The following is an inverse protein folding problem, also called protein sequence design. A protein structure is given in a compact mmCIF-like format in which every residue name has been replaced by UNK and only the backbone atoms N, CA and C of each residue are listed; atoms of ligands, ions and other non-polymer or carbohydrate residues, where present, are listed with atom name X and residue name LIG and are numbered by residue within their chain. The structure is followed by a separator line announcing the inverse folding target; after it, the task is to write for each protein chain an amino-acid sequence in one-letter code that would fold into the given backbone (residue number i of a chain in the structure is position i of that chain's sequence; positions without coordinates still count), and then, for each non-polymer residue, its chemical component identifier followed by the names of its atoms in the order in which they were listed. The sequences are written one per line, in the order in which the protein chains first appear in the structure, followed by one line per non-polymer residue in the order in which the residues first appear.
data_IF_645345567634
#
_entry.id   IF_645345567634
#
_cell.length_a   1.000
_cell.length_b   1.000
_cell.length_c   1.000
_cell.angle_alpha   90.00
_cell.angle_beta   90.00
_cell.angle_gamma   90.00
#
_symmetry.space_group_name_H-M   'P 1'
#
loop_
_entity.id
_entity.type
_entity.pdbx_description
1 polymer ?
#
# COMPACT_ATOMS: atom_id res chain seq x y z
N UNK A 1 13.08 10.12 90.16
CA UNK A 1 13.86 10.48 88.75
C UNK A 1 12.94 9.64 87.99
N UNK A 2 11.85 10.29 87.14
CA UNK A 2 11.30 9.38 86.48
C UNK A 2 11.45 10.40 85.05
N UNK A 3 11.56 9.59 84.09
CA UNK A 3 11.81 9.78 82.49
C UNK A 3 10.40 9.34 81.94
N UNK A 4 10.10 10.43 81.12
CA UNK A 4 8.80 10.84 80.11
C UNK A 4 9.46 10.07 79.00
N UNK A 5 8.81 8.74 78.17
CA UNK A 5 9.52 8.61 77.38
C UNK A 5 8.29 8.74 76.28
N UNK A 6 8.43 10.07 75.21
CA UNK A 6 7.34 10.85 74.54
C UNK A 6 7.98 10.17 73.20
N UNK A 7 6.69 9.05 72.55
CA UNK A 7 6.15 7.87 71.39
C UNK A 7 6.03 9.04 70.68
N UNK A 8 6.30 9.46 69.64
CA UNK A 8 5.92 10.30 68.20
C UNK A 8 5.58 9.19 67.16
N UNK A 9 4.00 9.31 67.18
CA UNK A 9 3.27 8.77 65.92
C UNK A 9 3.08 9.58 64.70
N UNK A 10 4.04 9.30 63.80
CA UNK A 10 3.69 9.57 62.56
C UNK A 10 3.03 8.83 61.64
N UNK A 11 1.82 9.79 61.55
CA UNK A 11 0.89 8.96 60.84
C UNK A 11 1.35 9.02 59.29
N UNK A 12 1.93 8.28 58.68
CA UNK A 12 1.95 8.08 56.82
C UNK A 12 0.45 8.33 56.44
N UNK A 13 -0.15 9.32 56.19
CA UNK A 13 -0.69 9.55 55.40
C UNK A 13 -0.39 9.17 53.39
N UNK A 14 -0.94 7.89 53.18
CA UNK A 14 -0.93 7.01 51.64
C UNK A 14 -2.00 7.69 50.94
N UNK A 15 -1.88 8.67 49.98
CA UNK A 15 -2.30 9.51 49.22
C UNK A 15 -2.40 8.40 48.12
N UNK A 16 -3.29 7.16 48.16
CA UNK A 16 -3.63 6.64 47.10
C UNK A 16 -3.75 7.38 46.04
N UNK A 17 -2.72 7.61 44.88
CA UNK A 17 -3.80 8.20 43.51
C UNK A 17 -4.95 7.52 42.79
N UNK A 18 -5.83 7.74 42.93
CA UNK A 18 -6.72 6.77 41.60
C UNK A 18 -6.57 7.65 40.53
N UNK A 19 -5.61 6.61 39.42
CA UNK A 19 -5.75 6.99 38.24
C UNK A 19 -6.54 6.49 37.72
N UNK A 20 -7.61 7.40 37.81
CA UNK A 20 -9.27 7.36 36.96
C UNK A 20 -8.79 6.84 35.45
N UNK A 21 -9.14 5.97 35.06
CA UNK A 21 -8.94 5.55 33.52
C UNK A 21 -9.76 6.26 33.01
N UNK A 22 -9.14 7.14 31.95
CA UNK A 22 -9.97 8.35 30.69
C UNK A 22 -11.28 7.48 30.09
N UNK A 23 -12.33 8.62 30.45
CA UNK A 23 -13.50 8.10 29.93
C UNK A 23 -13.22 8.74 28.49
N UNK A 24 -14.07 7.85 27.68
CA UNK A 24 -14.67 8.25 26.46
C UNK A 24 -14.98 9.92 26.36
N UNK A 25 -15.35 10.18 27.07
CA UNK A 25 -16.21 11.99 26.92
C UNK A 25 -14.79 12.96 27.65
N UNK A 26 -13.69 12.42 28.02
CA UNK A 26 -12.75 13.06 28.17
C UNK A 26 -12.02 13.39 27.20
N UNK A 27 -11.66 12.11 26.35
CA UNK A 27 -10.85 12.07 25.27
C UNK A 27 -11.61 12.63 24.28
N UNK A 28 -12.81 13.00 24.08
CA UNK A 28 -13.77 13.95 23.25
C UNK A 28 -13.59 15.20 23.21
N UNK A 29 -13.31 15.58 24.68
CA UNK A 29 -12.79 16.75 25.35
C UNK A 29 -11.92 17.51 24.97
N UNK A 30 -10.46 16.26 25.31
CA UNK A 30 -8.97 16.68 24.50
C UNK A 30 -9.05 16.87 23.15
N UNK A 31 -10.31 15.81 22.31
CA UNK A 31 -9.68 16.27 20.67
C UNK A 31 -10.47 17.30 20.71
N UNK A 32 -11.54 18.78 21.14
CA UNK A 32 -12.26 19.84 21.23
C UNK A 32 -10.62 20.46 21.58
N UNK A 33 -9.91 20.52 22.34
CA UNK A 33 -8.97 21.03 22.59
C UNK A 33 -7.94 20.96 21.76
N UNK A 34 -8.09 19.50 21.07
CA UNK A 34 -6.02 19.94 20.26
C UNK A 34 -6.66 20.33 19.10
N UNK A 35 -8.44 20.26 18.87
CA UNK A 35 -8.26 21.02 17.28
C UNK A 35 -8.23 22.22 17.22
N UNK A 36 -8.37 22.88 18.58
CA UNK A 36 -8.68 24.38 18.62
C UNK A 36 -6.44 25.06 19.20
N UNK A 37 -6.15 24.32 19.66
CA UNK A 37 -4.93 24.89 20.30
C UNK A 37 -3.75 24.36 19.48
N UNK A 38 -4.13 23.21 19.09
CA UNK A 38 -2.85 22.21 18.19
C UNK A 38 -3.18 22.29 16.50
N UNK A 39 -4.48 21.96 16.08
CA UNK A 39 -4.39 21.48 14.96
C UNK A 39 -4.69 22.80 14.05
N UNK A 40 -5.73 23.29 14.42
CA UNK A 40 -5.63 24.97 13.88
C UNK A 40 -4.82 25.34 13.27
N UNK A 41 -3.31 26.38 14.36
CA UNK A 41 -2.65 27.12 13.86
C UNK A 41 -2.01 26.07 12.93
N UNK A 42 -1.48 25.17 12.74
CA UNK A 42 -1.51 23.95 11.46
C UNK A 42 -2.11 23.95 10.21
N UNK A 43 -3.55 24.28 10.28
CA UNK A 43 -4.18 24.27 9.16
C UNK A 43 -4.14 25.48 8.51
N UNK A 44 -4.27 26.78 9.48
CA UNK A 44 -4.09 28.51 9.14
C UNK A 44 -2.74 28.30 8.90
N UNK A 45 -1.67 28.14 9.07
CA UNK A 45 -0.48 27.96 8.52
C UNK A 45 -0.60 27.00 6.99
N UNK A 46 -1.43 26.08 6.96
CA UNK A 46 -1.42 26.10 5.68
C UNK A 46 -2.65 26.03 4.84
N UNK A 47 -2.71 27.66 5.09
CA UNK A 47 -3.73 28.46 4.09
C UNK A 47 -5.65 28.43 4.47
N UNK A 48 -5.59 27.48 5.41
CA UNK A 48 -7.09 26.55 5.70
C UNK A 48 -7.84 28.41 6.53
N UNK A 49 -8.90 28.95 5.72
CA UNK A 49 -9.84 29.76 6.13
C UNK A 49 -10.37 29.33 7.40
N UNK A 50 -10.60 30.35 8.29
CA UNK A 50 -11.51 30.23 9.64
C UNK A 50 -12.75 29.62 9.30
N UNK A 51 -13.17 30.05 8.55
CA UNK A 51 -14.85 29.63 7.79
C UNK A 51 -15.28 27.69 7.50
N UNK A 52 -13.77 27.92 6.67
CA UNK A 52 -13.65 26.00 6.16
C UNK A 52 -13.17 25.58 7.11
N UNK A 53 -12.48 25.94 8.00
CA UNK A 53 -12.19 25.31 8.98
C UNK A 53 -13.67 24.74 10.21
N UNK A 54 -13.95 25.84 10.43
CA UNK A 54 -15.11 25.68 11.56
C UNK A 54 -16.24 24.89 10.64
N UNK A 55 -16.13 25.24 9.12
CA UNK A 55 -17.84 24.00 8.56
C UNK A 55 -17.00 22.99 8.31
N UNK A 56 -16.03 22.79 8.75
CA UNK A 56 -15.56 20.93 7.96
C UNK A 56 -15.54 20.15 9.19
N UNK A 57 -15.38 21.16 10.68
CA UNK A 57 -15.52 20.23 11.70
C UNK A 57 -16.65 20.72 12.80
N UNK A 58 -17.68 21.49 12.14
CA UNK A 58 -19.20 21.04 12.95
C UNK A 58 -19.87 19.76 13.41
N UNK A 59 -19.77 19.40 12.16
CA UNK A 59 -20.23 18.11 12.30
C UNK A 59 -19.33 16.70 12.77
N UNK A 60 -17.96 16.73 12.59
CA UNK A 60 -17.13 15.66 12.80
C UNK A 60 -17.02 15.51 14.48
N UNK A 61 -16.97 13.46 14.35
CA UNK A 61 -17.43 12.90 15.61
C UNK A 61 -16.16 12.09 15.62
N UNK A 62 -15.48 11.87 17.14
CA UNK A 62 -14.48 10.49 16.81
C UNK A 62 -15.29 9.42 16.32
N UNK A 63 -14.36 8.54 15.33
CA UNK A 63 -14.67 7.18 15.42
C UNK A 63 -13.91 6.48 15.60
N UNK A 64 -14.61 5.46 16.98
CA UNK A 64 -13.94 4.60 17.81
C UNK A 64 -13.77 3.15 17.53
N UNK A 65 -14.62 3.63 16.64
CA UNK A 65 -14.72 1.50 15.29
C UNK A 65 -13.33 1.50 14.90
N UNK A 66 -12.38 2.46 14.57
CA UNK A 66 -10.92 2.85 13.35
C UNK A 66 -9.85 1.74 13.86
N UNK A 67 -9.25 0.93 13.31
CA UNK A 67 -8.23 0.22 13.97
C UNK A 67 -7.71 1.26 14.10
N UNK A 68 -6.18 0.66 14.86
CA UNK A 68 -5.15 1.37 15.05
C UNK A 68 -4.90 2.31 16.14
N UNK A 69 -6.40 2.38 16.93
CA UNK A 69 -6.40 3.81 17.53
C UNK A 69 -5.19 3.78 19.15
N UNK A 70 -4.85 4.62 19.55
CA UNK A 70 -3.92 4.99 20.78
C UNK A 70 -4.30 5.82 21.71
N UNK A 71 -5.53 6.07 21.85
CA UNK A 71 -6.18 7.05 22.93
C UNK A 71 -5.50 7.83 23.85
N UNK A 72 -5.61 8.95 23.91
CA UNK A 72 -5.13 9.49 25.61
C UNK A 72 -5.66 8.83 26.45
N UNK A 73 -4.79 8.31 27.40
CA UNK A 73 -5.09 7.72 29.13
C UNK A 73 -5.75 6.27 28.80
N UNK A 74 -5.81 5.54 27.34
CA UNK A 74 -6.29 4.21 27.52
C UNK A 74 -4.82 3.76 27.18
N UNK A 75 -4.95 2.14 27.17
CA UNK A 75 -3.37 1.78 27.04
C UNK A 75 -3.21 1.68 25.73
N UNK A 76 -2.21 1.34 25.54
CA UNK A 76 -1.49 1.27 24.07
C UNK A 76 -2.23 -0.23 23.87
N UNK A 77 -2.40 -0.19 22.27
CA UNK A 77 -2.91 -1.15 21.64
C UNK A 77 -1.95 -2.51 21.54
N UNK A 78 -2.16 -3.58 21.69
CA UNK A 78 -1.30 -4.59 21.88
C UNK A 78 -0.64 -5.17 20.64
N UNK A 79 0.47 -5.01 20.06
CA UNK A 79 0.57 -4.95 18.91
C UNK A 79 -0.12 -7.09 18.25
N UNK A 80 -0.93 -6.50 17.26
CA UNK A 80 -1.38 -7.99 17.14
C UNK A 80 -0.42 -8.60 15.86
N UNK A 81 -0.26 -9.61 16.16
CA UNK A 81 0.57 -10.50 14.84
C UNK A 81 -0.22 -10.88 13.89
N UNK A 82 0.73 -9.80 13.01
CA UNK A 82 0.56 -9.40 11.68
C UNK A 82 1.67 -10.53 10.83
N UNK A 83 0.50 -11.20 9.98
CA UNK A 83 0.59 -12.15 8.92
C UNK A 83 0.25 -11.49 7.69
N UNK A 84 0.88 -11.52 6.33
CA UNK A 84 0.73 -11.10 5.34
C UNK A 84 0.88 -12.23 4.24
N UNK A 85 -0.05 -11.87 3.15
CA UNK A 85 0.06 -12.58 1.81
C UNK A 85 1.83 -12.80 1.30
N UNK A 86 1.99 -11.53 1.32
CA UNK A 86 3.26 -11.52 0.86
C UNK A 86 4.62 -12.43 1.25
N UNK A 87 4.01 -13.18 2.36
CA UNK A 87 5.28 -13.60 3.13
C UNK A 87 4.71 -14.85 4.07
N UNK A 88 3.54 -14.79 3.91
CA UNK A 88 3.05 -16.19 4.63
C UNK A 88 1.88 -17.28 3.79
N UNK A 89 1.61 -16.42 2.62
CA UNK A 89 1.10 -17.56 1.62
C UNK A 89 1.01 -16.74 0.67
N UNK A 90 2.52 -15.99 -0.46
CA UNK A 90 2.17 -15.49 -1.54
C UNK A 90 0.64 -15.67 -2.68
N UNK A 91 0.77 -17.18 -3.02
CA UNK A 91 -0.30 -17.34 -4.05
C UNK A 91 -1.90 -17.41 -3.62
N UNK A 92 -2.14 -16.98 -2.07
CA UNK A 92 -3.31 -16.78 -1.75
C UNK A 92 -3.81 -14.99 -1.83
N UNK A 93 -3.21 -14.06 -2.98
CA UNK A 93 -3.17 -12.70 -3.23
C UNK A 93 -4.38 -13.67 -4.60
N UNK A 94 -4.12 -14.65 -5.30
CA UNK A 94 -4.72 -14.42 -6.69
C UNK A 94 -5.25 -15.53 -7.22
N UNK A 95 -6.87 -15.07 -6.25
CA UNK A 95 -7.54 -16.15 -6.34
C UNK A 95 -8.05 -16.06 -7.85
N UNK A 96 -7.95 -17.38 -8.29
CA UNK A 96 -8.53 -17.81 -10.05
C UNK A 96 -9.90 -17.19 -9.96
N UNK A 97 -11.13 -17.48 -9.05
CA UNK A 97 -12.64 -17.29 -9.15
C UNK A 97 -12.41 -15.44 -9.03
N UNK A 98 -11.98 -14.45 -7.87
CA UNK A 98 -12.37 -13.22 -8.02
C UNK A 98 -11.27 -12.65 -9.35
N UNK A 99 -10.16 -12.97 -10.01
CA UNK A 99 -9.35 -12.65 -10.87
C UNK A 99 -10.70 -12.81 -11.94
N UNK A 100 -10.60 -13.96 -12.39
CA UNK A 100 -12.03 -14.47 -13.61
C UNK A 100 -13.36 -13.61 -13.31
N UNK A 101 -13.25 -13.18 -12.56
CA UNK A 101 -15.10 -12.48 -12.52
C UNK A 101 -14.63 -10.69 -12.71
N UNK A 102 -13.67 -10.69 -12.39
CA UNK A 102 -13.05 -9.39 -12.18
C UNK A 102 -12.86 -8.82 -13.56
N UNK A 103 -12.07 -9.79 -14.22
CA UNK A 103 -11.94 -9.47 -15.75
C UNK A 103 -12.79 -9.81 -16.47
N UNK A 104 -13.67 -10.43 -16.68
CA UNK A 104 -15.24 -10.43 -16.98
C UNK A 104 -15.86 -9.10 -16.70
N UNK A 105 -16.15 -8.39 -15.94
CA UNK A 105 -16.64 -7.62 -15.79
C UNK A 105 -15.74 -5.93 -16.33
N UNK A 106 -14.99 -6.65 -16.45
CA UNK A 106 -13.76 -5.26 -17.05
C UNK A 106 -13.49 -5.25 -18.32
N UNK A 107 -13.85 -6.65 -19.22
CA UNK A 107 -14.04 -6.73 -20.49
C UNK A 107 -15.06 -6.07 -21.23
N UNK A 108 -16.50 -5.66 -20.24
CA UNK A 108 -18.05 -5.24 -20.33
C UNK A 108 -17.76 -4.07 -20.21
N UNK A 109 -17.19 -3.30 -19.33
CA UNK A 109 -16.78 -2.26 -19.20
C UNK A 109 -15.84 -1.01 -19.90
N UNK A 110 -14.95 -2.32 -20.41
CA UNK A 110 -13.44 -1.58 -21.60
C UNK A 110 -14.79 -1.28 -22.93
N UNK A 111 -15.81 -2.22 -23.24
CA UNK A 111 -16.70 -2.00 -24.36
C UNK A 111 -17.52 -0.83 -23.78
N UNK A 112 -18.27 -0.58 -22.62
CA UNK A 112 -19.25 0.41 -22.45
C UNK A 112 -18.35 2.05 -22.46
N UNK A 113 -16.93 1.97 -22.06
CA UNK A 113 -15.78 2.95 -22.01
C UNK A 113 -15.11 3.20 -23.21
N UNK A 114 -15.30 2.42 -24.17
CA UNK A 114 -14.79 2.37 -25.34
C UNK A 114 -13.86 3.30 -25.71
N UNK A 115 -14.80 4.90 -25.73
CA UNK A 115 -14.39 5.77 -26.36
C UNK A 115 -13.44 7.03 -24.61
N UNK A 116 -13.98 6.66 -24.26
CA UNK A 116 -13.32 7.45 -22.91
C UNK A 116 -12.07 6.78 -22.71
N UNK A 117 -11.90 5.98 -22.62
CA UNK A 117 -10.27 4.91 -22.50
C UNK A 117 -9.60 5.34 -23.57
N UNK A 118 -10.44 5.38 -24.95
CA UNK A 118 -9.15 5.63 -25.68
C UNK A 118 -8.51 6.71 -25.71
N UNK A 119 -9.55 7.96 -24.89
CA UNK A 119 -9.12 9.09 -24.97
C UNK A 119 -7.84 9.72 -23.87
N UNK A 120 -8.34 8.65 -22.58
CA UNK A 120 -7.34 8.52 -21.58
C UNK A 120 -6.07 7.96 -21.95
N UNK A 121 -6.09 7.27 -22.94
CA UNK A 121 -4.88 6.33 -23.53
C UNK A 121 -3.90 7.61 -24.02
N UNK A 122 -4.53 8.26 -24.70
CA UNK A 122 -4.25 8.97 -26.06
C UNK A 122 -3.79 10.40 -25.20
N UNK A 123 -4.32 10.42 -23.74
CA UNK A 123 -3.88 11.94 -22.97
C UNK A 123 -2.24 11.73 -22.09
N UNK A 124 -2.65 10.34 -21.37
CA UNK A 124 -1.41 9.66 -20.55
C UNK A 124 -0.39 8.48 -20.75
N UNK A 125 -0.87 7.93 -22.20
CA UNK A 125 -0.01 6.61 -22.53
C UNK A 125 0.06 5.77 -21.49
N UNK A 126 -1.22 5.87 -20.41
CA UNK A 126 -1.74 4.20 -20.09
C UNK A 126 -3.02 3.80 -20.47
N UNK A 127 -2.11 2.54 -21.16
CA UNK A 127 -3.71 1.50 -21.67
C UNK A 127 -4.68 1.04 -20.36
N UNK A 128 -5.89 1.20 -21.34
CA UNK A 128 -6.91 1.19 -20.41
C UNK A 128 -7.35 -0.03 -19.56
N UNK A 129 -6.90 -0.99 -20.25
CA UNK A 129 -6.93 -2.35 -19.23
C UNK A 129 -6.24 -2.56 -17.81
N UNK A 130 -4.88 -1.33 -17.87
CA UNK A 130 -4.13 -1.08 -16.75
C UNK A 130 -5.29 -0.02 -15.80
N UNK A 131 -5.79 0.48 -16.06
CA UNK A 131 -6.61 1.65 -15.32
C UNK A 131 -7.94 1.09 -15.49
N UNK A 132 -8.65 0.05 -15.74
CA UNK A 132 -9.61 -0.28 -15.47
C UNK A 132 -9.16 -1.79 -14.57
N UNK A 133 -7.80 -2.17 -14.56
CA UNK A 133 -7.51 -3.25 -13.69
C UNK A 133 -7.11 -2.83 -11.98
N UNK A 134 -6.89 -1.31 -12.06
CA UNK A 134 -6.71 -0.92 -11.01
C UNK A 134 -8.33 -0.45 -10.13
N UNK A 135 -9.07 0.68 -11.05
CA UNK A 135 -10.41 0.52 -10.96
C UNK A 135 -11.06 -1.08 -9.95
N UNK A 136 -11.19 -1.82 -10.72
CA UNK A 136 -11.43 -3.21 -10.42
C UNK A 136 -10.95 -3.68 -8.86
N UNK A 137 -9.42 -3.29 -8.93
CA UNK A 137 -9.15 -3.65 -7.40
C UNK A 137 -9.59 -3.00 -6.36
N UNK A 138 -9.19 -2.17 -6.50
CA UNK A 138 -9.56 -0.88 -5.47
C UNK A 138 -10.93 -0.67 -4.68
N UNK A 139 -11.68 -0.70 -6.32
CA UNK A 139 -13.46 -0.51 -5.66
C UNK A 139 -14.11 -1.28 -5.89
N UNK A 140 -13.90 -2.20 -6.72
CA UNK A 140 -15.30 -3.21 -7.64
C UNK A 140 -15.63 -2.67 -8.56
N UNK A 141 -14.99 -1.38 -9.54
CA UNK A 141 -15.16 -0.88 -10.57
C UNK A 141 -16.71 0.23 -9.95
N UNK A 142 -16.01 1.05 -8.79
CA UNK A 142 -16.96 1.68 -8.31
C UNK A 142 -18.17 1.25 -7.39
N UNK A 143 -18.24 -0.24 -7.10
CA UNK A 143 -19.34 -0.56 -6.84
C UNK A 143 -19.46 -1.00 -5.60
N UNK A 144 -18.21 -0.79 -5.02
CA UNK A 144 -17.61 -1.27 -3.40
C UNK A 144 -18.05 -0.18 -2.34
N UNK A 145 -18.90 -0.34 -1.09
CA UNK A 145 -19.27 0.93 -0.30
C UNK A 145 -17.98 1.22 0.29
N UNK A 146 -18.33 2.22 0.45
CA UNK A 146 -17.15 3.55 1.03
C UNK A 146 -17.68 4.22 2.02
N UNK A 147 -18.17 3.50 3.32
CA UNK A 147 -18.65 3.97 4.59
C UNK A 147 -18.61 5.13 4.93
N UNK A 148 -17.53 5.30 5.06
CA UNK A 148 -16.89 6.22 5.98
C UNK A 148 -17.12 8.06 5.82
N UNK A 149 -17.76 8.88 6.66
CA UNK A 149 -17.02 10.12 6.65
C UNK A 149 -15.60 10.36 6.81
N UNK A 150 -15.15 11.09 5.59
CA UNK A 150 -13.34 10.96 5.61
C UNK A 150 -12.99 12.66 6.52
N UNK A 151 -13.67 13.34 6.79
CA UNK A 151 -13.50 14.35 7.72
C UNK A 151 -13.51 13.34 9.19
N UNK A 152 -14.17 12.84 9.91
CA UNK A 152 -14.54 11.35 10.79
C UNK A 152 -13.18 10.59 11.37
N UNK A 153 -12.86 9.88 10.04
CA UNK A 153 -11.72 9.15 9.81
C UNK A 153 -10.29 9.64 10.23
N UNK A 154 -10.12 11.02 9.31
CA UNK A 154 -9.02 11.55 9.79
C UNK A 154 -8.61 12.26 10.77
N UNK A 155 -9.68 13.26 11.38
CA UNK A 155 -9.89 13.53 12.46
C UNK A 155 -9.09 12.73 13.68
N UNK A 156 -10.23 11.46 13.62
CA UNK A 156 -10.11 10.56 14.73
C UNK A 156 -8.48 10.36 14.89
N UNK A 157 -7.92 9.69 13.60
CA UNK A 157 -6.72 8.94 13.12
C UNK A 157 -5.18 10.10 13.34
N UNK A 158 -5.67 11.27 12.61
CA UNK A 158 -4.58 12.80 13.10
C UNK A 158 -4.72 12.51 14.67
N UNK A 159 -5.49 12.87 15.33
CA UNK A 159 -5.86 12.79 17.14
C UNK A 159 -5.06 11.73 17.45
N UNK A 160 -5.35 10.50 17.40
CA UNK A 160 -5.66 9.16 18.03
C UNK A 160 -5.00 8.19 17.98
N UNK A 161 -4.54 7.96 16.42
CA UNK A 161 -3.44 6.74 16.16
C UNK A 161 -2.25 6.53 16.41
N UNK A 162 -2.07 4.88 15.78
CA UNK A 162 -0.59 4.93 16.18
C UNK A 162 0.31 5.82 15.22
N UNK A 163 -0.21 6.77 14.13
CA UNK A 163 0.92 7.30 12.98
C UNK A 163 -0.08 8.40 13.06
N UNK A 164 -0.13 9.55 13.63
CA UNK A 164 -0.64 10.39 13.69
C UNK A 164 -0.40 11.89 12.85
N UNK A 165 1.12 12.04 12.54
CA UNK A 165 1.48 12.59 11.37
C UNK A 165 1.27 12.99 10.22
N UNK A 166 1.34 10.98 10.03
CA UNK A 166 0.33 11.10 8.63
C UNK A 166 -1.02 11.32 8.60
N UNK A 167 -1.72 11.16 9.29
CA UNK A 167 -3.53 11.65 8.86
C UNK A 167 -3.43 13.02 9.46
N UNK A 168 -2.59 14.18 10.16
CA UNK A 168 -2.62 15.26 10.15
C UNK A 168 -2.43 15.73 8.96
N UNK A 169 -1.56 15.76 8.15
CA UNK A 169 -0.80 16.00 6.44
C UNK A 169 -2.60 15.42 5.87
N UNK A 170 -2.88 13.96 6.02
CA UNK A 170 -3.94 13.87 4.97
C UNK A 170 -5.23 14.48 5.56
N UNK A 171 -5.42 15.28 6.36
CA UNK A 171 -6.55 15.78 7.06
C UNK A 171 -6.61 17.42 6.65
N UNK A 172 -5.09 18.01 6.62
CA UNK A 172 -5.23 19.42 5.73
C UNK A 172 -5.41 19.23 4.28
N UNK A 173 -5.14 18.16 3.67
CA UNK A 173 -5.26 18.03 2.04
C UNK A 173 -6.61 17.72 2.04
N UNK A 174 -7.09 17.12 2.81
CA UNK A 174 -8.93 17.17 2.68
C UNK A 174 -10.00 18.22 3.12
N UNK A 175 -8.88 19.07 4.24
CA UNK A 175 -9.73 20.58 3.94
C UNK A 175 -9.58 21.38 2.70
N UNK A 176 -8.90 21.08 2.05
CA UNK A 176 -8.30 22.16 0.54
C UNK A 176 -9.06 21.30 -0.10
N UNK A 177 -9.63 20.07 -0.40
CA UNK A 177 -10.36 19.44 -0.96
C UNK A 177 -11.99 20.30 -0.46
N UNK A 178 -12.26 20.51 0.50
CA UNK A 178 -13.34 20.64 0.48
C UNK A 178 -13.49 22.09 0.58
N UNK A 179 -12.16 23.40 0.32
CA UNK A 179 -12.13 24.45 0.11
C UNK A 179 -12.39 24.91 -1.29
N UNK A 180 -11.63 23.99 -1.95
CA UNK A 180 -11.70 24.18 -3.95
C UNK A 180 -13.55 23.46 -4.30
N UNK A 181 -14.25 23.23 -3.55
CA UNK A 181 -15.26 23.13 -3.27
C UNK A 181 -15.72 21.82 -4.49
N UNK A 182 -14.79 21.02 -4.69
CA UNK A 182 -14.84 19.74 -5.45
C UNK A 182 -15.60 18.65 -5.24
N UNK A 183 -16.06 18.37 -3.51
CA UNK A 183 -16.72 17.67 -3.09
C UNK A 183 -17.19 18.83 -1.95
N UNK A 184 -18.90 18.15 -1.96
CA UNK A 184 -19.46 18.71 -0.15
C UNK A 184 -19.06 17.48 0.54
N UNK A 185 -18.58 17.73 1.87
CA UNK A 185 -18.43 16.86 2.98
C UNK A 185 -19.38 16.27 3.33
N UNK A 186 -20.54 15.77 3.27
CA UNK A 186 -21.63 14.84 3.17
C UNK A 186 -21.10 13.58 2.31
N UNK A 187 -20.45 14.07 0.94
CA UNK A 187 -20.01 13.42 0.15
C UNK A 187 -18.91 12.82 0.09
N UNK A 188 -17.78 13.54 0.62
CA UNK A 188 -16.52 12.86 0.71
C UNK A 188 -16.00 12.10 1.78
N UNK A 189 -16.41 10.24 0.92
CA UNK A 189 -16.52 9.34 1.11
C UNK A 189 -15.59 8.25 1.07
N UNK A 190 -14.97 7.54 2.45
CA UNK A 190 -13.90 6.77 1.93
C UNK A 190 -13.85 5.53 2.98
N UNK A 191 -12.36 5.02 2.81
CA UNK A 191 -12.09 3.28 3.75
C UNK A 191 -11.75 3.96 5.16
N UNK A 192 -11.96 3.17 6.17
CA UNK A 192 -11.30 3.00 7.15
C UNK A 192 -9.94 4.22 7.42
N UNK A 193 -8.90 3.81 6.77
CA UNK A 193 -7.39 4.44 6.35
C UNK A 193 -7.69 5.50 5.92
N UNK A 194 -8.65 6.16 4.99
CA UNK A 194 -8.90 7.77 5.01
C UNK A 194 -8.77 7.68 3.21
N UNK A 195 -8.83 6.23 2.81
CA UNK A 195 -8.54 6.49 0.91
C UNK A 195 -10.26 6.89 0.48
N UNK A 196 -10.40 7.81 -0.48
CA UNK A 196 -11.40 8.32 -0.87
C UNK A 196 -11.88 7.89 -2.81
N UNK A 197 -13.00 7.72 -2.74
CA UNK A 197 -13.94 7.42 -4.34
C UNK A 197 -13.07 6.11 -4.72
N UNK A 198 -13.73 6.38 -5.82
CA UNK A 198 -13.44 5.20 -6.38
C UNK A 198 -12.12 4.35 -6.87
N UNK A 199 -10.92 5.82 -7.07
CA UNK A 199 -9.76 5.82 -7.40
C UNK A 199 -9.10 4.59 -5.78
N UNK A 200 -9.73 5.16 -4.44
CA UNK A 200 -9.29 4.85 -3.31
C UNK A 200 -7.63 5.80 -2.99
N UNK A 201 -7.99 7.44 -3.69
CA UNK A 201 -7.00 8.08 -3.17
C UNK A 201 -7.09 8.83 -2.03
N UNK A 202 -6.04 8.56 -1.26
CA UNK A 202 -5.64 9.40 -0.40
C UNK A 202 -5.82 10.68 -0.41
N UNK A 203 -6.00 11.41 0.51
CA UNK A 203 -6.80 13.33 -0.06
C UNK A 203 -4.96 14.11 -0.79
N UNK A 204 -4.39 13.71 0.15
CA UNK A 204 -2.92 14.73 -0.89
C UNK A 204 -2.94 14.13 -2.44
N UNK A 205 -3.33 13.12 -2.79
CA UNK A 205 -3.27 12.33 -3.90
C UNK A 205 -4.20 12.79 -4.59
N UNK A 206 -5.42 12.99 -3.83
CA UNK A 206 -6.44 13.68 -4.85
C UNK A 206 -5.73 14.83 -5.12
N UNK A 207 -5.41 16.02 -4.61
CA UNK A 207 -4.98 17.17 -4.78
C UNK A 207 -3.66 17.47 -6.29
N UNK A 208 -3.33 16.27 -6.10
CA UNK A 208 -2.48 16.14 -7.06
C UNK A 208 -2.37 15.35 -8.24
N UNK A 209 -3.34 14.43 -8.41
CA UNK A 209 -3.77 13.71 -9.41
C UNK A 209 -4.75 13.37 -9.75
N UNK A 210 -5.73 13.89 -9.01
CA UNK A 210 -7.57 14.09 -9.80
C UNK A 210 -7.23 14.89 -10.54
N UNK A 211 -8.27 14.60 -11.91
CA UNK A 211 -8.66 15.36 -12.86
C UNK A 211 -10.10 15.60 -13.34
N UNK A 212 -10.71 16.77 -13.60
CA UNK A 212 -12.12 16.76 -14.15
C UNK A 212 -11.60 16.27 -15.81
N UNK A 213 -12.18 15.20 -16.49
CA UNK A 213 -12.16 14.68 -17.70
C UNK A 213 -13.10 14.93 -18.19
N UNK A 214 -14.30 14.94 -17.61
CA UNK A 214 -15.74 15.26 -18.44
C UNK A 214 -15.83 16.38 -18.72
N UNK A 215 -15.31 17.62 -18.18
CA UNK A 215 -15.48 19.18 -17.99
C UNK A 215 -16.58 19.72 -17.48
N UNK A 216 -17.43 19.00 -16.81
CA UNK A 216 -18.01 19.94 -15.33
C UNK A 216 -17.59 20.80 -14.48
N UNK A 217 -16.44 20.77 -14.28
CA UNK A 217 -15.15 21.70 -13.57
C UNK A 217 -15.39 21.33 -12.43
N UNK A 218 -15.07 20.36 -12.02
CA UNK A 218 -15.14 19.29 -10.61
C UNK A 218 -13.84 18.18 -11.31
N UNK A 219 -13.74 17.63 -10.08
CA UNK A 219 -12.50 16.39 -10.18
C UNK A 219 -13.65 15.67 -9.27
N UNK A 220 -14.43 14.90 -9.45
CA UNK A 220 -15.60 13.58 -9.15
C UNK A 220 -14.96 12.45 -9.12
N UNK A 221 -14.24 11.97 -8.00
CA UNK A 221 -13.55 10.83 -8.28
C UNK A 221 -14.80 9.57 -7.57
N UNK A 222 -15.85 10.57 -7.35
CA UNK A 222 -17.13 9.06 -6.32
C UNK A 222 -17.83 8.84 -7.33
N UNK A 223 -18.40 10.12 -7.82
CA UNK A 223 -19.38 9.64 -8.93
C UNK A 223 -19.26 9.74 -10.34
N UNK A 224 -18.10 10.21 -10.78
CA UNK A 224 -17.32 10.53 -12.31
C UNK A 224 -16.84 9.47 -12.83
N UNK A 225 -17.29 8.58 -13.79
CA UNK A 225 -16.33 7.24 -13.98
C UNK A 225 -15.18 7.61 -14.79
N UNK A 226 -15.49 8.69 -15.96
CA UNK A 226 -14.21 9.27 -16.47
C UNK A 226 -13.42 10.29 -15.73
N UNK A 227 -13.65 10.85 -14.32
CA UNK A 227 -12.57 11.48 -14.01
C UNK A 227 -11.79 10.48 -12.87
N UNK A 228 -12.80 9.49 -12.43
CA UNK A 228 -11.65 8.17 -11.48
C UNK A 228 -11.01 7.54 -12.52
N UNK A 229 -11.07 7.43 -13.83
CA UNK A 229 -10.51 6.89 -14.97
C UNK A 229 -9.22 7.56 -15.41
N UNK A 230 -9.42 8.64 -15.66
CA UNK A 230 -8.37 9.67 -16.32
C UNK A 230 -7.24 9.79 -14.54
N UNK A 231 -7.70 10.45 -13.49
CA UNK A 231 -7.29 10.55 -12.40
C UNK A 231 -6.22 9.18 -12.43
N UNK A 232 -6.70 7.90 -11.88
CA UNK A 232 -6.21 6.54 -11.93
C UNK A 232 -4.87 6.57 -13.68
N UNK A 233 -5.02 7.03 -14.70
CA UNK A 233 -4.16 7.35 -15.44
C UNK A 233 -3.24 8.13 -15.05
N UNK A 234 -3.25 9.40 -15.00
CA UNK A 234 -2.84 10.65 -14.78
C UNK A 234 -1.94 10.53 -13.75
N UNK A 235 -2.21 9.38 -12.50
CA UNK A 235 -1.01 8.91 -11.34
C UNK A 235 -0.27 8.29 -11.65
N UNK A 236 -0.56 7.39 -12.62
CA UNK A 236 0.47 6.54 -13.44
C UNK A 236 1.42 6.70 -13.90
N UNK A 237 0.90 7.77 -14.82
CA UNK A 237 1.74 8.97 -16.10
C UNK A 237 2.90 10.14 -15.28
N UNK A 238 2.31 10.73 -14.30
CA UNK A 238 2.63 11.04 -13.22
C UNK A 238 4.24 10.66 -12.52
N UNK A 239 4.09 9.55 -12.27
CA UNK A 239 4.83 8.55 -11.50
C UNK A 239 5.51 7.49 -12.96
N UNK A 240 5.76 8.28 -13.99
CA UNK A 240 6.67 7.96 -14.92
C UNK A 240 6.54 6.83 -15.57
N UNK A 241 5.01 6.25 -15.84
CA UNK A 241 4.36 5.28 -16.95
C UNK A 241 5.35 5.41 -18.09
N UNK A 242 5.83 4.53 -18.70
CA UNK A 242 6.76 4.42 -20.17
C UNK A 242 5.49 3.92 -21.25
N UNK A 243 5.11 5.22 -22.51
CA UNK A 243 4.30 4.56 -23.39
C UNK A 243 4.27 3.42 -23.93
N UNK A 244 3.31 2.54 -24.47
CA UNK A 244 4.09 1.17 -24.97
C UNK A 244 5.06 0.34 -24.77
N UNK A 245 4.95 0.17 -23.45
CA UNK A 245 5.76 -0.68 -22.97
C UNK A 245 5.10 -1.90 -22.18
N UNK A 246 5.50 -2.56 -22.20
CA UNK A 246 4.75 -3.85 -21.10
C UNK A 246 4.99 -3.45 -19.91
N UNK A 247 4.13 -4.27 -18.89
CA UNK A 247 4.13 -4.11 -17.44
C UNK A 247 5.64 -5.16 -16.96
N UNK A 248 5.71 -6.14 -17.88
CA UNK A 248 6.24 -7.69 -17.52
C UNK A 248 5.92 -8.65 -17.99
N UNK A 249 6.83 -9.87 -18.09
CA UNK A 249 6.72 -11.12 -18.26
C UNK A 249 7.30 -12.05 -17.43
N UNK A 250 6.14 -13.15 -17.40
CA UNK A 250 6.64 -14.45 -16.79
C UNK A 250 7.32 -15.07 -17.37
N UNK A 251 8.58 -16.00 -16.81
CA UNK A 251 9.83 -16.42 -17.41
C UNK A 251 9.93 -17.73 -16.58
N UNK A 252 11.07 -18.53 -16.79
CA UNK A 252 11.42 -19.89 -16.11
C UNK A 252 13.22 -19.23 -16.78
N UNK A 253 13.61 -18.95 -15.34
CA UNK A 253 15.36 -18.87 -14.93
C UNK A 253 15.60 -20.22 -14.76
N UNK A 254 16.79 -20.24 -15.49
CA UNK A 254 17.82 -21.75 -15.84
C UNK A 254 18.39 -21.66 -14.15
N UNK A 255 18.77 -22.83 -13.93
CA UNK A 255 19.22 -23.21 -12.71
C UNK A 255 20.92 -22.31 -12.42
N UNK A 256 21.32 -22.42 -13.51
CA UNK A 256 22.83 -21.77 -13.42
C UNK A 256 22.19 -20.03 -13.20
N UNK A 257 21.49 -19.54 -13.35
CA UNK A 257 21.12 -17.94 -13.06
C UNK A 257 20.75 -17.37 -11.26
N UNK A 258 21.31 -16.97 -11.05
CA UNK A 258 20.94 -16.76 -9.44
C UNK A 258 19.96 -16.06 -9.21
N UNK A 259 18.81 -16.04 -8.29
CA UNK A 259 17.89 -15.32 -7.75
C UNK A 259 17.90 -14.09 -7.45
N UNK A 260 19.35 -14.22 -6.34
CA UNK A 260 20.11 -13.29 -5.77
C UNK A 260 20.37 -11.83 -7.15
N UNK A 261 19.76 -11.78 -8.63
CA UNK A 261 19.88 -10.48 -9.46
C UNK A 261 18.54 -10.25 -9.40
N UNK A 262 17.77 -10.09 -8.45
CA UNK A 262 16.36 -9.70 -8.43
C UNK A 262 16.80 -7.80 -8.05
N UNK A 263 16.14 -7.31 -8.43
CA UNK A 263 15.98 -6.17 -7.74
C UNK A 263 15.96 -5.31 -9.04
N UNK A 264 15.24 -3.39 -9.10
CA UNK A 264 15.66 -2.52 -9.66
C UNK A 264 16.63 -1.94 -10.09
N UNK A 265 18.06 -1.47 -9.19
CA UNK A 265 19.06 -1.41 -9.19
C UNK A 265 19.83 -2.34 -10.01
N UNK A 266 19.50 -3.48 -10.28
CA UNK A 266 20.37 -4.24 -11.22
C UNK A 266 19.50 -4.52 -12.67
N UNK A 267 19.18 -3.23 -12.83
CA UNK A 267 18.36 -3.52 -14.41
C UNK A 267 19.24 -3.51 -15.82
N UNK A 268 18.95 -4.37 -16.62
CA UNK A 268 19.59 -4.89 -17.84
C UNK A 268 19.09 -4.94 -19.06
N UNK A 269 19.37 -4.78 -20.40
CA UNK A 269 18.53 -5.03 -21.34
C UNK A 269 17.64 -6.66 -21.27
N UNK A 270 16.79 -6.70 -21.85
CA UNK A 270 16.02 -7.38 -21.67
C UNK A 270 16.72 -8.90 -22.71
N UNK A 271 17.36 -8.69 -23.87
CA UNK A 271 18.05 -9.33 -24.56
C UNK A 271 19.14 -9.68 -23.82
N UNK A 272 19.71 -9.26 -22.88
CA UNK A 272 20.81 -9.71 -21.93
C UNK A 272 20.60 -10.99 -20.77
N UNK A 273 19.08 -10.33 -20.43
CA UNK A 273 18.40 -11.61 -19.71
C UNK A 273 18.27 -13.33 -20.49
N UNK A 274 17.49 -12.97 -21.66
CA UNK A 274 17.31 -14.19 -22.76
C UNK A 274 18.75 -14.50 -23.08
N UNK A 275 20.04 -13.96 -23.00
CA UNK A 275 21.40 -14.36 -23.44
C UNK A 275 21.79 -15.13 -22.14
N UNK A 276 21.29 -14.92 -21.11
CA UNK A 276 21.64 -16.11 -19.77
C UNK A 276 20.81 -17.24 -20.03
N UNK A 277 19.88 -17.38 -20.98
CA UNK A 277 18.71 -18.27 -21.40
C UNK A 277 17.19 -18.24 -20.51
N UNK A 278 17.25 -17.05 -19.84
CA UNK A 278 16.09 -16.43 -19.35
C UNK A 278 14.86 -16.49 -20.33
N UNK A 279 13.72 -17.56 -20.49
CA UNK A 279 13.42 -17.28 -21.33
C UNK A 279 11.31 -16.96 -21.13
N UNK A 280 10.71 -16.59 -21.84
CA UNK A 280 9.11 -16.17 -21.54
C UNK A 280 8.16 -18.11 -20.93
N UNK A 281 7.88 -18.28 -20.14
CA UNK A 281 7.23 -19.16 -20.13
C UNK A 281 6.38 -19.93 -20.82
N UNK A 282 6.01 -18.71 -21.96
CA UNK A 282 4.94 -18.96 -22.39
C UNK A 282 5.60 -19.68 -23.82
N UNK A 283 7.19 -20.07 -24.22
CA UNK A 283 7.82 -20.26 -25.01
C UNK A 283 7.86 -19.02 -26.37
N UNK A 284 7.45 -18.28 -25.95
CA UNK A 284 7.18 -17.10 -27.72
C UNK A 284 8.70 -16.05 -26.75
N UNK A 285 8.85 -15.71 -27.95
CA UNK A 285 10.32 -14.75 -27.62
C UNK A 285 9.82 -13.60 -26.96
N UNK A 286 10.56 -13.01 -26.70
CA UNK A 286 10.23 -11.51 -25.78
C UNK A 286 10.36 -10.21 -26.91
N UNK A 287 9.01 -9.39 -27.22
CA UNK A 287 8.97 -8.83 -27.98
C UNK A 287 10.32 -7.87 -28.52
N UNK A 288 9.93 -7.56 -29.82
CA UNK A 288 11.05 -7.27 -30.54
C UNK A 288 11.36 -5.56 -29.79
N UNK A 289 10.43 -4.70 -29.84
CA UNK A 289 10.55 -3.15 -29.01
C UNK A 289 11.13 -2.84 -27.49
N UNK A 290 10.90 -4.40 -26.88
CA UNK A 290 11.59 -4.69 -25.53
C UNK A 290 12.65 -5.05 -25.27
N UNK A 291 13.33 -5.76 -26.23
CA UNK A 291 14.52 -6.33 -25.84
C UNK A 291 15.66 -5.36 -25.79
N UNK A 292 15.49 -4.13 -26.23
CA UNK A 292 17.19 -3.36 -26.14
C UNK A 292 16.71 -2.08 -24.60
N UNK A 293 15.30 -2.58 -24.33
CA UNK A 293 15.06 -1.66 -22.81
C UNK A 293 15.33 -2.49 -21.89
N UNK A 294 15.43 -1.80 -20.64
CA UNK A 294 15.58 -2.08 -19.40
C UNK A 294 14.43 -3.13 -18.89
N UNK A 295 14.90 -4.14 -18.56
CA UNK A 295 14.42 -5.34 -17.59
C UNK A 295 14.65 -5.39 -16.43
N UNK A 296 14.16 -6.22 -15.61
CA UNK A 296 14.61 -6.23 -13.67
C UNK A 296 14.21 -7.59 -13.56
N UNK A 297 14.95 -8.68 -12.76
CA UNK A 297 14.22 -9.80 -12.43
C UNK A 297 13.47 -9.28 -11.05
N UNK A 298 12.23 -10.55 -11.00
CA UNK A 298 11.29 -10.24 -9.88
C UNK A 298 10.92 -11.46 -9.48
N UNK A 299 11.48 -11.92 -8.79
CA UNK A 299 11.00 -13.53 -7.75
C UNK A 299 10.53 -12.82 -6.92
N UNK A 300 9.37 -12.77 -6.28
CA UNK A 300 8.13 -12.54 -5.37
C UNK A 300 7.97 -13.17 -4.52
N UNK A 301 8.36 -14.88 -4.94
CA UNK A 301 8.28 -15.54 -3.44
C UNK A 301 9.60 -16.47 -3.75
N UNK A 302 10.77 -16.12 -3.88
CA UNK A 302 12.32 -16.83 -4.47
C UNK A 302 11.75 -17.79 -5.45
N UNK A 303 12.64 -18.73 -5.75
CA UNK A 303 12.52 -19.78 -6.37
C UNK A 303 10.57 -21.20 -5.38
N UNK A 304 10.35 -20.33 -4.90
CA UNK A 304 9.11 -21.27 -4.37
C UNK A 304 7.52 -20.40 -5.44
N UNK A 305 7.71 -19.11 -6.28
CA UNK A 305 7.00 -19.31 -7.08
C UNK A 305 6.77 -18.94 -8.41
N UNK A 306 6.24 -18.43 -9.04
CA UNK A 306 6.33 -17.80 -10.27
C UNK A 306 7.37 -16.47 -10.50
N UNK A 307 8.22 -16.52 -11.51
CA UNK A 307 9.50 -15.67 -11.66
C UNK A 307 9.02 -14.85 -12.92
N UNK A 308 9.42 -13.76 -12.94
CA UNK A 308 9.40 -12.36 -13.84
C UNK A 308 10.83 -11.34 -14.83
N UNK A 309 10.44 -11.39 -15.53
CA UNK A 309 11.27 -10.47 -16.32
C UNK A 309 10.60 -9.02 -16.29
N UNK A 310 10.41 -8.06 -15.53
CA UNK A 310 9.70 -6.80 -14.84
C UNK A 310 10.12 -5.41 -15.77
N UNK A 311 9.13 -4.60 -16.29
CA UNK A 311 9.92 -3.23 -16.90
C UNK A 311 9.28 -2.35 -15.72
N UNK A 312 10.27 -0.76 -16.05
CA UNK A 312 9.99 0.33 -15.25
C UNK A 312 8.04 0.66 -14.96
N UNK A 313 7.17 0.07 -16.01
CA UNK A 313 6.11 0.06 -15.83
C UNK A 313 5.61 -0.43 -14.25
N UNK A 314 6.09 -1.88 -14.33
CA UNK A 314 5.74 -2.76 -12.59
C UNK A 314 5.70 -1.68 -11.66
N UNK A 315 6.96 -1.04 -11.43
CA UNK A 315 7.70 -0.32 -10.06
C UNK A 315 6.49 0.71 -10.70
N UNK A 316 6.06 1.74 -11.39
CA UNK A 316 4.85 2.29 -11.51
C UNK A 316 3.63 1.78 -11.07
N UNK A 317 3.52 0.99 -11.37
CA UNK A 317 1.97 0.08 -10.49
C UNK A 317 2.20 0.47 -9.45
N UNK A 318 3.49 -0.30 -8.60
CA UNK A 318 3.79 -0.56 -7.38
C UNK A 318 3.55 0.79 -6.69
N UNK A 319 3.98 1.71 -7.02
CA UNK A 319 3.91 3.15 -6.67
C UNK A 319 2.07 3.33 -6.04
N UNK A 320 1.46 2.62 -6.51
CA UNK A 320 -0.10 2.85 -6.34
C UNK A 320 -0.11 1.94 -4.86
N UNK A 321 0.34 0.88 -4.32
CA UNK A 321 0.35 0.38 -3.25
C UNK A 321 1.39 -0.51 -2.87
N UNK A 322 2.14 0.33 -2.79
CA UNK A 322 3.83 -0.24 -1.86
C UNK A 322 4.16 -1.99 -2.27
N UNK A 323 3.34 -2.66 -3.05
CA UNK A 323 3.53 -4.32 -2.82
C UNK A 323 3.61 -5.09 -4.38
N UNK A 324 4.77 -5.87 -4.47
CA UNK A 324 5.23 -6.72 -5.64
C UNK A 324 4.08 -7.67 -6.08
N UNK A 325 3.15 -7.71 -4.68
CA UNK A 325 2.23 -8.89 -5.39
C UNK A 325 0.88 -7.91 -5.97
N UNK A 326 0.19 -6.48 -5.28
CA UNK A 326 -0.14 -6.16 -5.88
C UNK A 326 -0.11 -5.74 -7.40
N UNK A 327 1.19 -5.31 -7.63
CA UNK A 327 1.57 -5.08 -9.04
C UNK A 327 1.89 -5.70 -10.25
N UNK A 328 1.79 -6.98 -9.48
CA UNK A 328 1.41 -8.43 -9.99
C UNK A 328 0.27 -8.60 -10.56
N UNK A 329 -0.91 -8.37 -9.44
CA UNK A 329 -2.18 -8.54 -9.58
C UNK A 329 -3.01 -7.44 -10.40
N UNK A 330 -2.56 -6.66 -10.77
CA UNK A 330 -2.93 -5.79 -11.34
C UNK A 330 -2.09 -6.01 -12.93
N UNK A 331 -1.19 -6.21 -13.44
CA UNK A 331 -0.58 -6.77 -14.54
C UNK A 331 -1.12 -8.17 -14.83
N UNK A 332 -1.49 -8.86 -14.45
CA UNK A 332 -2.33 -10.18 -14.51
C UNK A 332 -3.65 -9.58 -15.18
N UNK A 333 -4.44 -9.25 -14.01
CA UNK A 333 -5.71 -8.61 -14.18
C UNK A 333 -5.88 -7.92 -15.75
N UNK A 334 -4.90 -6.72 -15.73
CA UNK A 334 -5.30 -6.07 -17.19
C UNK A 334 -4.65 -7.00 -18.67
N UNK A 335 -3.93 -8.33 -18.28
CA UNK A 335 -3.73 -9.24 -19.61
C UNK A 335 -5.03 -10.13 -19.67
N UNK A 336 -5.97 -10.45 -18.19
CA UNK A 336 -6.47 -11.16 -18.76
C UNK A 336 -7.95 -10.63 -19.25
N UNK A 337 -7.78 -9.03 -19.09
CA UNK A 337 -8.83 -7.85 -19.77
C UNK A 337 -8.48 -8.10 -21.44
N UNK A 338 -7.46 -8.13 -21.70
CA UNK A 338 -6.92 -7.67 -23.09
C UNK A 338 -6.87 -8.55 -23.75
N UNK A 339 -6.39 -9.91 -23.40
CA UNK A 339 -5.82 -11.18 -24.47
C UNK A 339 -6.18 -12.05 -23.90
N UNK A 340 -7.37 -12.16 -22.87
CA UNK A 340 -8.00 -13.73 -22.29
C UNK A 340 -6.29 -14.32 -21.60
N UNK A 341 -5.88 -13.53 -21.12
CA UNK A 341 -5.18 -14.42 -20.71
C UNK A 341 -5.42 -14.60 -19.24
N UNK A 342 -4.57 -16.32 -18.29
CA UNK A 342 -5.10 -16.85 -17.21
C UNK A 342 -4.03 -16.83 -16.03
N UNK A 343 -4.09 -17.75 -15.33
CA UNK A 343 -3.27 -18.04 -14.24
C UNK A 343 -1.83 -17.84 -14.84
N UNK A 344 -1.05 -17.37 -13.44
CA UNK A 344 0.77 -17.58 -14.08
C UNK A 344 0.97 -19.38 -14.10
N UNK A 345 1.78 -19.47 -14.49
CA UNK A 345 2.12 -20.97 -15.29
C UNK A 345 2.90 -21.47 -14.13
N UNK A 346 3.86 -20.57 -13.32
CA UNK A 346 4.32 -21.21 -12.14
C UNK A 346 3.80 -21.09 -11.26
N UNK A 347 4.26 -22.03 -10.16
CA UNK A 347 2.97 -22.45 -9.25
C UNK A 347 3.46 -21.74 -7.69
N UNK A 348 2.85 -21.42 -6.81
CA UNK A 348 3.24 -20.84 -5.90
C UNK A 348 3.22 -22.20 -4.71
N UNK A 349 4.61 -22.31 -4.15
CA UNK A 349 4.99 -23.07 -3.50
C UNK A 349 4.46 -22.82 -1.72
N UNK A 350 4.66 -23.80 -0.92
CA UNK A 350 4.67 -23.47 0.50
C UNK A 350 5.71 -22.83 1.13
N UNK A 351 5.68 -21.86 1.90
CA UNK A 351 6.49 -21.18 2.48
C UNK A 351 6.70 -20.73 3.65
N UNK A 352 5.31 -21.78 4.21
CA UNK A 352 5.20 -22.07 6.10
C UNK A 352 4.89 -21.30 6.78
N UNK A 353 3.95 -20.16 6.21
CA UNK A 353 3.45 -19.39 7.53
C UNK A 353 4.30 -18.63 7.98
N UNK A 354 5.46 -17.82 8.01
CA UNK A 354 6.01 -16.82 8.19
C UNK A 354 5.06 -15.57 9.14
N UNK A 355 5.58 -15.11 10.12
CA UNK A 355 5.07 -13.77 11.37
C UNK A 355 5.70 -12.99 10.33
N UNK A 356 5.24 -11.86 10.38
CA UNK A 356 5.87 -10.22 10.16
C UNK A 356 7.35 -10.11 10.94
N UNK A 357 7.19 -10.82 12.63
CA UNK A 357 7.96 -10.78 13.29
C UNK A 357 9.43 -11.96 12.76
N UNK A 358 9.06 -12.86 12.50
CA UNK A 358 9.91 -13.54 12.03
C UNK A 358 11.23 -13.58 11.35
N UNK A 359 10.68 -13.40 9.70
CA UNK A 359 11.07 -12.06 8.35
C UNK A 359 12.21 -10.81 9.15
N UNK A 360 11.74 -10.17 10.13
CA UNK A 360 11.91 -9.21 10.83
C UNK A 360 13.44 -9.88 11.92
N UNK A 361 13.45 -10.87 12.39
CA UNK A 361 14.57 -11.97 12.76
C UNK A 361 15.62 -11.86 12.07
N UNK A 362 14.61 -12.76 11.12
CA UNK A 362 15.85 -12.46 9.65
C UNK A 362 16.75 -11.61 8.86
N UNK A 363 16.13 -10.49 8.80
CA UNK A 363 16.52 -9.60 8.30
C UNK A 363 17.28 -8.66 9.48
N UNK A 364 17.37 -8.73 10.80
CA UNK A 364 18.29 -8.25 11.63
C UNK A 364 19.71 -9.44 11.36
N UNK A 365 19.43 -10.74 11.54
CA UNK A 365 20.15 -11.25 11.41
C UNK A 365 21.41 -11.38 10.20
N UNK A 366 20.61 -10.97 9.28
CA UNK A 366 21.22 -10.48 7.68
C UNK A 366 21.97 -9.05 7.82
N UNK A 367 21.66 -8.06 8.26
CA UNK A 367 22.41 -7.12 8.67
C UNK A 367 23.93 -7.49 9.87
N UNK A 368 23.67 -7.87 10.31
CA UNK A 368 24.51 -8.16 11.93
C UNK A 368 25.52 -9.10 11.20
N UNK A 369 25.63 -9.25 9.67
CA UNK A 369 26.34 -10.56 9.12
C UNK A 369 26.92 -9.35 7.62
N UNK A 370 26.36 -8.55 7.76
CA UNK A 370 26.62 -7.44 6.87
C UNK A 370 25.78 -7.32 5.79
N UNK A 371 24.99 -8.13 5.37
CA UNK A 371 24.18 -7.95 4.02
C UNK A 371 23.22 -6.87 4.36
N UNK A 372 22.68 -5.70 3.17
CA UNK A 372 21.99 -5.28 3.15
C UNK A 372 20.35 -5.28 2.46
N UNK A 373 19.76 -5.59 3.51
CA UNK A 373 17.74 -5.89 3.44
C UNK A 373 17.16 -4.65 3.14
N UNK A 374 18.19 -3.30 3.12
CA UNK A 374 17.18 -1.95 3.01
C UNK A 374 16.41 -1.92 4.82
N UNK A 375 15.40 -1.59 4.54
CA UNK A 375 14.70 -1.60 5.79
C UNK A 375 14.36 -2.74 6.64
N UNK A 376 14.94 -2.92 7.81
CA UNK A 376 14.83 -4.50 8.81
C UNK A 376 13.36 -4.10 9.14
N UNK A 377 12.35 -4.27 9.01
CA UNK A 377 10.82 -3.82 8.96
C UNK A 377 9.91 -4.82 9.06
N UNK A 378 10.18 -6.49 8.65
CA UNK A 378 9.73 -7.37 8.67
C UNK A 378 8.64 -7.64 7.27
N UNK A 379 9.36 -7.24 6.13
CA UNK A 379 8.77 -7.26 5.06
C UNK A 379 10.18 -7.58 4.26
N UNK A 380 9.45 -8.75 3.04
CA UNK A 380 10.59 -9.29 2.28
C UNK A 380 10.79 -8.43 0.70
N UNK A 381 11.26 -7.26 1.24
CA UNK A 381 11.30 -6.70 -0.30
C UNK A 381 12.74 -7.20 -0.88
N UNK A 382 12.65 -7.06 -2.48
CA UNK A 382 13.64 -7.80 -2.69
C UNK A 382 14.87 -7.89 -2.56
N UNK A 383 15.30 -6.42 -1.71
CA UNK A 383 17.19 -6.79 -1.14
C UNK A 383 17.09 -7.61 0.48
N UNK A 384 16.15 -7.87 0.78
CA UNK A 384 15.82 -8.86 1.52
C UNK A 384 15.91 -10.29 0.91
N UNK A 385 15.39 -10.45 -0.19
CA UNK A 385 15.43 -11.41 -1.02
C UNK A 385 16.65 -12.06 -1.81
N UNK A 386 17.17 -11.18 -2.12
CA UNK A 386 18.37 -10.67 -2.63
C UNK A 386 19.56 -11.28 -1.71
N UNK A 387 19.53 -10.56 -0.31
CA UNK A 387 20.20 -10.92 0.66
C UNK A 387 20.68 -12.15 1.48
N UNK A 388 19.04 -13.36 1.20
CA UNK A 388 18.96 -14.03 1.71
C UNK A 388 19.97 -15.04 0.67
N UNK A 389 19.71 -14.67 -0.68
CA UNK A 389 20.10 -15.92 -1.36
C UNK A 389 21.58 -15.58 -1.51
N UNK A 390 22.05 -14.83 -1.53
CA UNK A 390 23.70 -14.35 -1.35
C UNK A 390 24.14 -15.59 0.27
N UNK A 391 23.26 -15.33 1.04
CA UNK A 391 23.88 -16.04 2.24
C UNK A 391 23.38 -17.29 2.26
N UNK A 392 22.33 -17.75 1.51
CA UNK A 392 22.58 -19.26 1.22
C UNK A 392 23.84 -19.69 0.87
N UNK A 393 23.60 -19.45 -0.61
CA UNK A 393 25.31 -19.54 -1.97
C UNK A 393 26.52 -19.48 -1.03
N UNK A 394 26.89 -18.42 -0.03
CA UNK A 394 27.95 -18.44 0.74
C UNK A 394 27.73 -19.27 1.98
N UNK A 395 26.96 -19.89 2.12
CA UNK A 395 26.99 -20.94 3.29
C UNK A 395 26.41 -22.50 2.63
N UNK A 396 26.96 -22.74 1.57
CA UNK A 396 26.69 -23.84 1.05
C UNK A 396 25.68 -24.40 0.52
N UNK A 397 24.60 -23.61 1.01
CA UNK A 397 22.60 -23.40 0.89
C UNK A 397 22.57 -23.64 -0.80
N UNK A 398 21.24 -24.44 -1.16
CA UNK A 398 20.94 -23.55 -2.10
C UNK A 398 19.96 -22.71 -2.20
N UNK A 399 19.99 -21.61 -3.02
CA UNK A 399 19.41 -20.36 -2.96
C UNK A 399 18.09 -20.83 -3.45
N UNK A 400 17.61 -19.69 -2.20
CA UNK A 400 15.78 -19.86 -2.19
C UNK A 400 15.04 -18.56 -2.63
N UNK A 401 16.46 -17.85 -2.39
CA UNK A 401 15.60 -16.23 -1.97
C UNK A 401 14.44 -15.55 -1.64
N UNK A 402 14.33 -16.37 -0.72
CA UNK A 402 12.73 -16.30 0.38
C UNK A 402 12.83 -16.81 1.54
N UNK A 403 12.38 -15.76 2.69
CA UNK A 403 12.70 -15.83 3.78
C UNK A 403 11.49 -17.36 4.19
N UNK A 404 11.64 -18.79 4.53
CA UNK A 404 10.78 -19.83 4.65
C UNK A 404 10.75 -20.59 6.04
N UNK A 405 10.40 -20.85 6.68
CA UNK A 405 10.91 -21.80 8.07
C UNK A 405 12.10 -22.17 8.24
N UNK A 406 12.27 -23.00 7.13
CA UNK A 406 13.16 -24.06 6.95
C UNK A 406 14.84 -23.04 7.35
N UNK A 407 14.56 -21.52 7.11
CA UNK A 407 15.84 -20.55 7.30
C UNK A 407 15.56 -20.22 8.68
N UNK A 408 14.55 -20.22 9.09
CA UNK A 408 14.70 -19.56 10.90
C UNK A 408 15.54 -19.93 11.54
N UNK A 409 15.80 -21.37 11.64
CA UNK A 409 16.57 -21.97 12.71
C UNK A 409 18.03 -21.62 12.07
N UNK A 410 18.81 -21.64 10.82
CA UNK A 410 19.93 -21.30 10.52
C UNK A 410 19.90 -20.12 10.17
N UNK A 411 19.20 -19.17 10.08
CA UNK A 411 19.87 -17.85 10.36
C UNK A 411 19.28 -16.94 11.71
N UNK A 412 20.33 -17.50 12.73
CA UNK A 412 20.66 -16.86 13.84
C UNK A 412 21.75 -15.80 14.16
#
# INVERSE_FOLDING_TARGET
MLRFLSVLLLACLSFATFSFAASKADVETQFRQWLRNDFWPEAKKAGISNAAFEAAFKGVRLDWDLPDLAPPGFPKPKQRKQSQAEFSSPGSYFSEKRLQGLAATGRSLASAHASTLKRIERTYGVPGQIVLAIWGKESGFGRAKIPHPIMDVLATKAFMSTRPELFRRELIAALHILDSGDVKEAQMRGSWAGAMGQPQFLPSSFLKYAVDFDGDGRRDIWNSVPDSLASIANYLAQKGWQSGRDWGFEVAIPSGVSCAQEGPDLARPIAEWAGMGIGRISGKAFPAAERAAAGMMLVPAGTHGPQFIVTPNFYVIKEYNNSDLYALYIGNLADRMASGGGAFRGRWGDVGGMLRSDVLGMQKALVAKGYDVGKADGLPGYKTRRSLGDWQAKSGLEPTCFPDVSLKAKLR
#
